data_IF_902283293741
#
_entry.id   IF_902283293741
#
_cell.length_a   1.000
_cell.length_b   1.000
_cell.length_c   1.000
_cell.angle_alpha   90.00
_cell.angle_beta   90.00
_cell.angle_gamma   90.00
#
_symmetry.space_group_name_H-M   'P 1'
#
loop_
_entity.id
_entity.type
_entity.pdbx_description
1 polymer ?
#
# COMPACT_ATOMS: atom_id res chain seq x y z
N UNK A 1 -35.22 -0.71 -10.42
CA UNK A 1 -34.26 0.63 -10.93
C UNK A 1 -32.96 0.48 -12.01
N UNK A 2 -33.12 0.96 -12.96
CA UNK A 2 -31.72 1.23 -13.72
C UNK A 2 -30.72 1.30 -13.34
N UNK A 3 -30.73 2.47 -12.25
CA UNK A 3 -29.55 3.36 -11.64
C UNK A 3 -28.72 2.23 -11.44
N UNK A 4 -29.60 1.54 -10.19
CA UNK A 4 -28.91 0.78 -9.33
C UNK A 4 -28.29 -0.73 -9.90
N UNK A 5 -28.79 -1.42 -10.49
CA UNK A 5 -28.23 -2.04 -11.58
C UNK A 5 -26.99 -1.78 -12.42
N UNK A 6 -27.02 -0.80 -12.86
CA UNK A 6 -25.84 -0.23 -13.60
C UNK A 6 -24.69 -0.43 -12.56
N UNK A 7 -25.10 0.50 -11.54
CA UNK A 7 -24.06 0.54 -10.66
C UNK A 7 -23.95 -0.70 -9.68
N UNK A 8 -24.61 -1.68 -9.50
CA UNK A 8 -23.83 -3.09 -9.34
C UNK A 8 -22.80 -3.40 -10.53
N UNK A 9 -23.35 -3.45 -11.38
CA UNK A 9 -22.35 -3.80 -12.45
C UNK A 9 -21.02 -3.28 -12.67
N UNK A 10 -21.32 -1.95 -12.86
CA UNK A 10 -19.94 -1.19 -12.93
C UNK A 10 -19.18 -1.52 -11.65
N UNK A 11 -19.59 -1.32 -10.09
CA UNK A 11 -18.57 -1.46 -9.27
C UNK A 11 -18.18 -3.24 -9.21
N UNK A 12 -18.49 -4.25 -10.01
CA UNK A 12 -17.85 -5.54 -10.20
C UNK A 12 -16.64 -5.40 -11.12
N UNK A 13 -17.03 -4.37 -12.23
CA UNK A 13 -15.97 -3.98 -13.58
C UNK A 13 -14.75 -3.27 -12.50
N UNK A 14 -15.03 -2.20 -11.79
CA UNK A 14 -13.80 -1.73 -10.77
C UNK A 14 -12.65 -2.18 -11.06
N UNK A 15 -11.30 -1.30 -11.30
CA UNK A 15 -10.34 -2.05 -11.64
C UNK A 15 -9.33 -1.25 -10.17
N UNK A 16 -7.80 -1.79 -10.15
CA UNK A 16 -7.44 -1.38 -8.86
C UNK A 16 -6.98 0.01 -9.61
N UNK A 17 -6.59 0.32 -10.60
CA UNK A 17 -6.57 1.71 -11.30
C UNK A 17 -7.48 2.63 -10.83
N UNK A 18 -8.84 2.43 -10.65
CA UNK A 18 -9.99 3.10 -10.67
C UNK A 18 -9.86 3.48 -9.14
N UNK A 19 -9.30 3.01 -8.38
CA UNK A 19 -9.52 3.46 -6.54
C UNK A 19 -7.94 3.72 -5.98
N UNK A 20 -7.25 3.34 -6.01
CA UNK A 20 -5.82 3.49 -5.94
C UNK A 20 -5.40 5.01 -5.23
N UNK A 21 -4.40 5.24 -4.87
CA UNK A 21 -3.81 6.21 -4.55
C UNK A 21 -2.69 6.30 -5.31
N UNK A 22 -2.27 7.76 -5.92
CA UNK A 22 -1.15 7.28 -6.73
C UNK A 22 -0.35 9.14 -6.76
N UNK A 23 0.85 8.90 -7.00
CA UNK A 23 1.64 10.19 -7.40
C UNK A 23 1.84 10.87 -6.09
N UNK A 24 1.59 12.11 -5.67
CA UNK A 24 1.65 12.74 -4.00
C UNK A 24 0.88 12.12 -2.91
N UNK A 25 0.73 10.86 -3.73
CA UNK A 25 -1.02 10.56 -2.77
C UNK A 25 -0.27 8.44 -1.99
N UNK A 26 0.91 8.25 -2.54
CA UNK A 26 1.43 6.89 -2.64
C UNK A 26 2.76 7.34 -1.62
N UNK A 27 2.70 6.98 -0.12
CA UNK A 27 3.45 7.24 0.73
C UNK A 27 4.93 6.41 0.35
N UNK A 28 5.67 6.93 0.47
CA UNK A 28 7.35 6.53 0.24
C UNK A 28 7.68 7.27 0.99
N UNK A 29 9.35 6.50 1.21
CA UNK A 29 10.29 7.29 1.85
C UNK A 29 11.88 6.28 1.13
N UNK A 30 13.24 7.07 0.64
CA UNK A 30 14.07 6.72 0.75
C UNK A 30 14.72 5.56 1.90
N UNK A 31 15.51 4.77 1.45
CA UNK A 31 15.74 3.99 2.26
C UNK A 31 16.95 4.15 3.15
N UNK A 32 17.44 5.05 2.94
CA UNK A 32 18.30 5.73 4.35
C UNK A 32 17.76 6.40 5.03
N UNK A 33 16.25 6.84 4.88
CA UNK A 33 15.68 7.91 5.36
C UNK A 33 15.66 7.59 6.83
N UNK A 34 15.61 8.06 7.79
CA UNK A 34 15.11 7.91 9.48
C UNK A 34 13.56 7.43 10.10
N UNK A 35 13.68 6.16 10.80
CA UNK A 35 12.69 5.96 11.17
C UNK A 35 11.43 6.78 11.25
N UNK A 36 11.81 7.91 12.10
CA UNK A 36 10.89 9.32 12.47
C UNK A 36 10.68 9.56 11.07
N UNK A 37 11.26 9.95 10.16
CA UNK A 37 10.59 10.13 9.03
C UNK A 37 9.55 8.94 8.09
N UNK A 38 10.01 8.21 8.29
CA UNK A 38 9.03 7.06 7.92
C UNK A 38 7.51 7.09 8.65
N UNK A 39 7.71 7.24 9.93
CA UNK A 39 6.45 7.10 10.75
C UNK A 39 5.94 8.75 10.66
N UNK A 40 6.90 9.70 10.19
CA UNK A 40 5.72 11.29 9.55
C UNK A 40 5.01 10.70 8.53
N UNK A 41 5.86 9.62 7.42
CA UNK A 41 4.88 9.40 5.90
C UNK A 41 3.58 8.68 5.90
N UNK A 42 3.92 7.62 7.06
CA UNK A 42 2.65 6.58 7.28
C UNK A 42 1.65 7.66 8.00
N UNK A 43 1.85 8.50 9.18
CA UNK A 43 0.88 9.71 9.84
C UNK A 43 0.06 10.51 8.74
N UNK A 44 0.87 10.65 7.53
CA UNK A 44 0.46 11.62 6.39
C UNK A 44 -0.67 11.28 6.00
N UNK A 45 -0.39 10.19 5.73
CA UNK A 45 -1.18 9.57 4.27
C UNK A 45 -2.33 8.67 4.73
N UNK A 46 -2.17 8.22 6.04
CA UNK A 46 -3.39 7.21 6.78
C UNK A 46 -3.81 6.26 6.27
N UNK A 47 -2.89 5.24 5.70
CA UNK A 47 -2.80 4.31 4.63
C UNK A 47 -1.72 3.00 5.48
N UNK A 48 -1.51 3.47 6.88
CA UNK A 48 -0.87 2.44 8.13
C UNK A 48 0.29 1.93 7.48
N UNK A 49 1.03 2.31 6.65
CA UNK A 49 2.09 1.83 5.44
C UNK A 49 2.95 3.08 4.89
N UNK A 50 3.95 2.84 4.57
CA UNK A 50 4.92 3.42 3.77
C UNK A 50 5.92 2.37 2.91
N UNK A 51 5.96 2.93 1.74
CA UNK A 51 6.61 1.85 0.82
C UNK A 51 8.09 2.64 0.82
N UNK A 52 9.53 1.68 0.74
CA UNK A 52 10.72 1.99 0.82
C UNK A 52 11.52 1.98 -0.55
N UNK A 53 12.19 3.19 -0.66
CA UNK A 53 12.77 3.36 -2.31
C UNK A 53 14.06 3.03 -2.18
N UNK A 54 14.76 2.19 -3.27
CA UNK A 54 15.96 2.49 -3.60
C UNK A 54 16.15 2.63 -4.88
N UNK A 55 17.48 3.96 -4.89
CA UNK A 55 17.62 4.08 -6.86
C UNK A 55 16.30 3.64 -7.54
N UNK A 56 14.99 4.30 -6.97
CA UNK A 56 13.75 4.47 -8.20
C UNK A 56 12.79 3.50 -7.97
N UNK A 57 13.24 2.17 -7.10
CA UNK A 57 12.37 1.39 -7.30
C UNK A 57 11.97 0.83 -5.66
N UNK A 58 11.03 0.20 -5.34
CA UNK A 58 10.48 -0.15 -4.31
C UNK A 58 11.17 -1.65 -3.62
N UNK A 59 11.78 -1.54 -2.67
CA UNK A 59 12.48 -2.00 -1.78
C UNK A 59 12.25 -2.91 -0.76
N UNK A 60 10.89 -2.63 0.06
CA UNK A 60 10.17 -2.68 1.04
C UNK A 60 9.53 -2.01 1.49
N UNK A 61 8.56 -2.40 2.84
CA UNK A 61 7.84 -1.10 2.75
C UNK A 61 7.78 -1.40 4.61
N UNK A 62 7.36 -0.15 5.30
CA UNK A 62 7.34 -0.30 7.20
C UNK A 62 5.57 -0.26 7.39
N UNK A 63 5.16 -0.90 8.01
CA UNK A 63 4.00 -0.77 8.52
C UNK A 63 3.30 -0.40 10.39
N UNK A 64 2.35 -0.17 9.91
CA UNK A 64 1.92 0.18 11.55
C UNK A 64 2.28 -0.83 12.49
N UNK A 65 1.88 -2.30 12.09
CA UNK A 65 2.25 -3.36 12.43
C UNK A 65 3.88 -3.71 12.81
N UNK A 66 4.37 -3.15 11.72
CA UNK A 66 6.51 -3.54 12.12
C UNK A 66 6.52 -2.54 13.30
N UNK A 67 6.05 -1.05 12.76
CA UNK A 67 6.56 -0.17 14.30
C UNK A 67 5.94 -1.13 15.77
N UNK A 68 4.95 -1.50 15.68
CA UNK A 68 4.40 -1.95 17.02
C UNK A 68 5.42 -3.11 17.18
N UNK A 69 5.88 -4.16 16.81
CA UNK A 69 6.70 -4.52 16.78
C UNK A 69 8.46 -4.35 17.36
N UNK A 70 8.54 -3.68 16.59
CA UNK A 70 10.03 -2.32 16.80
C UNK A 70 9.63 -2.03 18.47
N UNK A 71 8.51 -1.71 18.72
CA UNK A 71 8.43 -0.61 20.13
C UNK A 71 8.44 -1.64 20.97
N UNK A 72 7.77 -2.96 20.89
CA UNK A 72 7.47 -4.08 21.38
C UNK A 72 8.91 -4.60 22.02
N UNK A 73 9.85 -4.78 20.84
CA UNK A 73 11.01 -5.28 20.95
C UNK A 73 12.09 -4.26 22.08
N UNK A 74 11.82 -2.86 22.53
CA UNK A 74 12.03 -1.81 23.37
C UNK A 74 13.54 -1.54 22.63
N UNK A 75 13.40 -1.85 21.43
CA UNK A 75 14.98 -1.18 20.60
C UNK A 75 14.27 -0.40 19.63
N UNK A 76 13.60 0.38 20.23
CA UNK A 76 13.32 1.69 18.95
C UNK A 76 14.18 2.51 18.74
N UNK A 77 15.01 2.97 17.63
CA UNK A 77 16.08 3.86 17.08
C UNK A 77 15.34 4.55 16.39
N UNK A 78 15.00 5.84 16.96
CA UNK A 78 13.94 7.09 15.53
C UNK A 78 15.38 7.01 14.66
N UNK A 79 16.09 7.12 14.78
CA UNK A 79 17.65 7.58 13.99
C UNK A 79 18.01 6.37 12.73
N UNK A 80 17.36 5.36 13.66
CA UNK A 80 17.99 4.44 12.60
C UNK A 80 17.86 4.18 10.90
N UNK A 81 18.44 3.80 9.91
CA UNK A 81 17.70 4.04 8.63
C UNK A 81 16.94 3.02 8.49
N UNK A 82 15.72 3.27 7.06
CA UNK A 82 14.73 1.94 7.55
C UNK A 82 15.11 1.06 6.68
N UNK A 83 16.21 1.02 5.84
CA UNK A 83 16.57 -0.05 5.54
C UNK A 83 16.50 -1.21 6.43
N UNK A 84 17.35 -0.77 7.48
CA UNK A 84 17.48 -1.74 8.38
C UNK A 84 16.32 -2.58 9.07
N UNK A 85 14.95 -2.16 9.21
CA UNK A 85 13.93 -2.35 10.16
C UNK A 85 12.63 -2.84 8.52
N UNK A 86 12.95 -2.42 7.53
CA UNK A 86 11.56 -2.69 6.39
C UNK A 86 11.20 -3.89 6.91
N UNK A 87 10.51 -4.49 5.92
CA UNK A 87 9.83 -5.90 5.80
C UNK A 87 10.27 -5.73 4.34
N UNK A 88 10.93 -6.78 3.15
CA UNK A 88 11.62 -7.28 2.32
C UNK A 88 10.00 -7.40 2.14
N UNK A 89 10.09 -7.43 0.26
CA UNK A 89 9.26 -7.69 -0.56
C UNK A 89 7.68 -7.59 -0.42
N UNK A 90 7.18 -6.37 -0.36
CA UNK A 90 5.96 -5.61 -0.25
C UNK A 90 5.13 -6.36 -1.48
N UNK A 91 3.51 -7.27 -0.65
CA UNK A 91 2.57 -7.60 -1.79
C UNK A 91 2.44 -6.42 -2.81
N UNK A 92 2.32 -7.22 -3.80
CA UNK A 92 2.09 -6.06 -4.92
C UNK A 92 0.97 -6.57 -6.14
N UNK A 93 0.14 -6.12 -6.74
CA UNK A 93 -0.91 -6.36 -7.99
C UNK A 93 -0.98 -5.50 -8.94
N UNK A 94 -0.82 -5.69 -9.75
CA UNK A 94 -1.00 -4.98 -11.30
C UNK A 94 -2.35 -4.50 -11.33
N UNK A 95 -2.05 -3.33 -12.08
CA UNK A 95 -3.22 -1.66 -12.21
C UNK A 95 -4.31 -2.18 -13.70
N UNK A 96 -4.00 -2.81 -14.37
CA UNK A 96 -5.44 -3.58 -14.45
C UNK A 96 -6.41 -4.51 -13.74
N UNK A 97 -5.42 -5.17 -13.20
CA UNK A 97 -6.69 -6.33 -12.20
C UNK A 97 -8.14 -5.78 -11.75
N UNK A 98 -8.61 -6.31 -11.58
CA UNK A 98 -9.99 -6.27 -11.50
C UNK A 98 -10.06 -6.06 -9.26
N UNK A 99 -11.06 -4.89 -8.90
CA UNK A 99 -10.82 -4.64 -7.31
C UNK A 99 -11.56 -5.61 -6.66
N UNK A 100 -12.11 -6.28 -7.63
CA UNK A 100 -12.44 -7.72 -6.38
C UNK A 100 -11.59 -9.00 -6.45
N UNK A 101 -10.61 -8.58 -7.36
CA UNK A 101 -9.21 -9.51 -7.34
C UNK A 101 -8.44 -9.11 -6.17
N UNK A 102 -8.29 -7.81 -6.44
CA UNK A 102 -7.50 -7.37 -5.28
C UNK A 102 -7.78 -7.40 -4.16
N UNK A 103 -9.03 -7.56 -3.46
CA UNK A 103 -9.74 -7.45 -2.25
C UNK A 103 -9.48 -9.33 -1.96
N UNK A 104 -10.01 -9.93 -3.06
CA UNK A 104 -9.52 -11.46 -2.75
C UNK A 104 -8.12 -12.06 -2.09
N UNK A 105 -7.01 -10.82 -2.85
CA UNK A 105 -5.76 -11.12 -2.38
C UNK A 105 -5.57 -10.74 -1.02
N UNK A 106 -5.77 -9.16 -0.36
CA UNK A 106 -5.89 -9.02 0.52
C UNK A 106 -6.57 -10.15 2.10
N UNK A 107 -7.94 -10.47 1.26
CA UNK A 107 -8.45 -11.26 2.23
C UNK A 107 -7.80 -12.79 2.87
N UNK A 108 -6.64 -13.14 1.01
CA UNK A 108 -6.52 -14.67 1.32
C UNK A 108 -4.83 -14.35 2.64
N UNK A 109 -4.32 -13.14 1.98
CA UNK A 109 -2.95 -13.15 2.75
C UNK A 109 -3.52 -12.11 3.99
N UNK A 110 -4.54 -11.90 4.67
CA UNK A 110 -4.82 -11.40 6.05
C UNK A 110 -3.80 -10.03 5.86
N UNK A 111 -4.40 -9.22 4.63
CA UNK A 111 -3.36 -7.94 4.56
C UNK A 111 -4.71 -6.95 4.18
N UNK A 112 -4.24 -5.28 4.29
CA UNK A 112 -5.29 -4.72 3.75
C UNK A 112 -4.84 -3.64 3.21
N UNK A 113 -3.82 -3.66 2.22
CA UNK A 113 -3.13 -3.23 1.28
C UNK A 113 -2.18 -4.04 0.79
N UNK A 114 -2.25 -2.98 -0.61
CA UNK A 114 -0.91 -3.76 -2.13
C UNK A 114 -0.35 -2.82 -2.77
N UNK A 115 0.64 -2.67 -3.13
CA UNK A 115 1.52 -1.64 -4.03
C UNK A 115 0.66 -2.11 -5.19
N UNK A 116 0.71 -1.35 -6.45
CA UNK A 116 0.64 -1.55 -7.25
C UNK A 116 1.17 -0.86 -8.23
N UNK A 117 1.86 -2.07 -9.60
CA UNK A 117 2.86 -1.71 -10.58
C UNK A 117 1.62 -2.13 -12.08
N UNK A 118 2.56 -1.21 -12.83
CA UNK A 118 1.76 -1.09 -14.18
C UNK A 118 2.96 -1.59 -15.23
N UNK A 119 3.05 -2.79 -15.95
CA UNK A 119 3.57 -3.62 -16.72
C UNK A 119 4.36 -4.53 -16.20
N UNK A 120 5.64 -3.70 -15.55
CA UNK A 120 6.66 -4.50 -15.19
C UNK A 120 6.71 -4.06 -13.43
N UNK A 121 6.86 -5.53 -12.10
CA UNK A 121 6.93 -5.52 -11.16
C UNK A 121 7.46 -4.32 -10.11
N UNK A 122 9.03 -3.91 -11.47
CA UNK A 122 9.64 -2.55 -10.89
C UNK A 122 9.21 -0.92 -11.03
N UNK A 123 7.50 -1.11 -11.52
CA UNK A 123 7.36 0.40 -11.94
C UNK A 123 5.69 0.63 -10.75
N UNK A 124 6.09 0.75 -9.78
CA UNK A 124 5.21 1.03 -8.66
C UNK A 124 4.41 2.62 -9.60
N UNK A 125 3.57 2.28 -9.78
CA UNK A 125 2.33 3.65 -9.61
C UNK A 125 1.38 3.83 -8.87
N UNK A 126 1.11 2.93 -8.08
CA UNK A 126 0.23 3.04 -6.56
C UNK A 126 0.27 2.15 -5.60
N UNK A 127 -0.98 2.73 -4.69
CA UNK A 127 -1.01 1.81 -3.48
C UNK A 127 -2.81 1.87 -3.43
N UNK A 128 -3.12 0.47 -3.08
CA UNK A 128 -4.43 0.36 -2.93
C UNK A 128 -4.72 -0.38 -1.48
N UNK A 129 -5.76 0.95 -0.81
CA UNK A 129 -6.26 -0.15 0.55
C UNK A 129 -7.77 -0.64 0.40
N UNK A 130 -8.19 -1.83 1.28
CA UNK A 130 -8.99 -2.16 1.40
C UNK A 130 -10.31 -1.54 1.45
N UNK A 131 -10.26 -0.44 2.54
CA UNK A 131 -11.35 0.66 2.41
C UNK A 131 -11.51 1.45 1.38
N UNK A 132 -10.43 1.56 0.21
CA UNK A 132 -10.88 2.08 -1.03
C UNK A 132 -11.81 0.96 -1.53
N UNK A 133 -11.27 0.10 -1.99
CA UNK A 133 -12.00 -0.71 -2.57
C UNK A 133 -13.33 -0.87 -2.15
N UNK A 134 -13.79 -0.70 -1.01
CA UNK A 134 -15.52 -1.21 0.23
C UNK A 134 -15.83 0.22 -0.52
N UNK A 135 -15.61 0.86 0.05
CA UNK A 135 -15.64 2.83 -0.60
C UNK A 135 -16.40 2.87 -2.07
N UNK A 136 -15.51 2.24 -2.52
CA UNK A 136 -16.23 2.50 -4.31
C UNK A 136 -17.40 0.94 -4.60
N UNK A 137 -17.55 0.81 -3.68
CA UNK A 137 -19.20 -0.29 -3.52
C UNK A 137 -18.46 -1.92 -4.14
N UNK A 138 -17.50 -2.24 -3.55
CA UNK A 138 -17.40 -3.90 -3.45
C UNK A 138 -17.71 -4.21 -2.51
#
# INVERSE_FOLDING_TARGET
MLFRSAGSLGKKLLRVTDVMHQGGDLPMVQHDAKLRDAIMEISRHRLGITGISQDGQLSGCLSDGDLRRILESGHMDLDAPVRELMHSNPMKIESGKLASEALHVMEEHKIMVLFVYEGTENNIVGIVHMHDILQGGL
#
